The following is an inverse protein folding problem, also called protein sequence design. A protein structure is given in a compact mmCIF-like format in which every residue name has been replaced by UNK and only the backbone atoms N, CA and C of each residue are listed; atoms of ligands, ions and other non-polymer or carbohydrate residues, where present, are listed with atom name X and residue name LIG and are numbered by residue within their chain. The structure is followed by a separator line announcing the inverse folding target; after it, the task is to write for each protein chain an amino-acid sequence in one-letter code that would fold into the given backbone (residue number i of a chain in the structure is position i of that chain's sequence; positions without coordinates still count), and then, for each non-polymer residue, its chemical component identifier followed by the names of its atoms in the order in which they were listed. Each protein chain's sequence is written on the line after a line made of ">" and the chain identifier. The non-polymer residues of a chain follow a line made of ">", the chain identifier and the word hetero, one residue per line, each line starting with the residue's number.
data_IF_033338264066
#
_entry.id   IF_033338264066
#
_cell.length_a   1.000
_cell.length_b   1.000
_cell.length_c   1.000
_cell.angle_alpha   90.00
_cell.angle_beta   90.00
_cell.angle_gamma   90.00
#
_symmetry.space_group_name_H-M   'P 1'
#
loop_
_entity.id
_entity.type
_entity.pdbx_description
1 polymer ?
#
# COMPACT_ATOMS: atom_id res chain seq x y z
N UNK A 1 -62.70 -11.46 -3.14
CA UNK A 1 -62.79 -10.05 -2.81
C UNK A 1 -61.05 -9.87 -2.28
N UNK A 2 -59.84 -9.82 -3.36
CA UNK A 2 -59.99 -8.30 -3.92
C UNK A 2 -59.60 -7.55 -2.45
N UNK A 3 -57.72 -7.28 -2.41
CA UNK A 3 -57.16 -6.19 -3.05
C UNK A 3 -55.97 -6.75 -3.02
N UNK A 4 -54.94 -6.53 -4.30
CA UNK A 4 -53.83 -6.16 -5.05
C UNK A 4 -54.27 -4.46 -4.91
N UNK A 5 -53.29 -4.09 -3.93
CA UNK A 5 -53.07 -2.77 -4.27
C UNK A 5 -51.39 -2.57 -3.97
N UNK A 6 -50.49 -2.53 -5.42
CA UNK A 6 -49.42 -1.78 -5.15
C UNK A 6 -49.56 -0.57 -5.05
N UNK A 7 -48.57 -0.04 -4.61
CA UNK A 7 -48.35 1.78 -3.88
C UNK A 7 -46.50 2.24 -4.38
N UNK A 8 -46.24 1.69 -5.30
CA UNK A 8 -44.56 2.94 -5.66
C UNK A 8 -44.53 4.07 -4.83
N UNK A 9 -44.45 4.28 -4.38
CA UNK A 9 -44.46 5.68 -3.51
C UNK A 9 -42.45 5.69 -3.37
N UNK A 10 -41.92 6.17 -4.46
CA UNK A 10 -40.43 6.63 -4.72
C UNK A 10 -40.12 8.00 -3.73
N UNK A 11 -40.07 7.63 -2.59
CA UNK A 11 -39.56 8.61 -1.87
C UNK A 11 -37.61 9.00 -2.46
N UNK A 12 -37.42 9.67 -2.91
CA UNK A 12 -35.92 9.87 -3.18
C UNK A 12 -35.22 10.67 -2.20
N UNK A 13 -35.40 9.56 -1.22
CA UNK A 13 -34.48 10.35 0.32
C UNK A 13 -33.16 9.67 0.24
N UNK A 14 -32.01 10.38 -1.21
CA UNK A 14 -30.88 10.80 -0.74
C UNK A 14 -30.27 11.12 0.06
N UNK A 15 -30.45 10.69 1.51
CA UNK A 15 -29.61 10.96 2.83
C UNK A 15 -28.39 10.76 2.65
N UNK A 16 -27.36 11.34 2.42
CA UNK A 16 -25.88 11.03 2.73
C UNK A 16 -26.06 10.11 3.83
N UNK A 17 -25.83 8.40 3.83
CA UNK A 17 -25.83 7.62 4.70
C UNK A 17 -24.35 7.54 4.73
N UNK A 18 -23.85 8.36 5.75
CA UNK A 18 -22.28 8.46 6.57
C UNK A 18 -21.87 6.73 6.41
N UNK A 19 -20.55 6.99 5.51
CA UNK A 19 -20.34 5.24 5.77
C UNK A 19 -20.29 4.58 7.11
N UNK A 20 -22.07 3.67 6.84
CA UNK A 20 -22.05 2.43 8.33
C UNK A 20 -21.28 0.99 7.84
N UNK A 21 -20.37 1.29 8.69
CA UNK A 21 -19.31 0.13 8.74
C UNK A 21 -20.38 -0.89 9.68
N UNK A 22 -20.58 -2.53 9.07
CA UNK A 22 -21.14 -3.01 9.90
C UNK A 22 -22.93 -3.08 9.54
N UNK A 23 -23.71 -4.00 10.19
CA UNK A 23 -25.22 -4.17 10.48
C UNK A 23 -25.79 -2.82 10.49
N UNK A 24 -27.02 -2.42 9.55
CA UNK A 24 -27.57 -1.33 9.17
C UNK A 24 -28.37 -1.45 10.39
N UNK A 25 -29.00 -0.34 10.76
CA UNK A 25 -29.93 -0.43 11.88
C UNK A 25 -31.41 -0.49 11.28
N UNK A 26 -31.16 0.42 10.25
CA UNK A 26 -32.43 0.28 9.33
C UNK A 26 -32.52 0.14 8.05
N UNK A 27 -33.28 -0.17 7.08
CA UNK A 27 -33.48 -1.36 5.83
C UNK A 27 -33.80 -0.08 4.52
N UNK A 28 -33.51 -0.23 3.47
CA UNK A 28 -33.38 0.32 2.27
C UNK A 28 -35.02 1.38 2.29
N UNK A 29 -36.23 0.17 2.47
CA UNK A 29 -37.77 0.67 2.74
C UNK A 29 -38.01 1.95 4.27
N UNK A 30 -37.12 1.91 5.08
CA UNK A 30 -37.05 2.88 6.04
C UNK A 30 -37.34 2.08 7.16
N UNK A 31 -38.02 0.56 7.61
CA UNK A 31 -37.96 -0.52 8.59
C UNK A 31 -36.87 -0.36 8.82
N UNK A 32 -36.83 -1.07 11.03
CA UNK A 32 -35.76 -1.06 11.51
C UNK A 32 -35.35 -2.56 11.53
N UNK A 33 -34.25 -2.82 11.12
CA UNK A 33 -33.21 -3.70 11.27
C UNK A 33 -33.29 -4.47 12.67
N UNK A 34 -33.88 -5.17 13.65
CA UNK A 34 -34.27 -6.04 14.57
C UNK A 34 -33.45 -7.08 14.47
N UNK A 35 -32.22 -7.22 15.01
CA UNK A 35 -31.37 -8.63 15.82
C UNK A 35 -32.35 -9.56 16.86
N UNK A 36 -32.45 -10.64 15.54
CA UNK A 36 -33.17 -11.79 15.91
C UNK A 36 -32.01 -13.14 16.81
N UNK A 37 -32.45 -12.28 17.99
CA UNK A 37 -31.19 -12.82 18.72
C UNK A 37 -31.94 -14.66 19.38
N UNK A 38 -31.53 -15.57 18.70
CA UNK A 38 -32.40 -16.94 19.05
C UNK A 38 -31.79 -17.48 20.59
N UNK A 39 -32.34 -17.27 21.84
CA UNK A 39 -32.07 -17.76 22.73
C UNK A 39 -31.56 -19.04 23.01
N UNK A 40 -31.72 -19.71 21.65
CA UNK A 40 -31.34 -21.10 22.15
C UNK A 40 -30.39 -22.31 21.04
N UNK A 41 -29.14 -22.54 21.83
CA UNK A 41 -28.66 -24.02 21.19
C UNK A 41 -29.44 -24.56 20.12
N UNK A 42 -29.16 -24.41 19.10
CA UNK A 42 -29.30 -24.81 17.83
C UNK A 42 -28.51 -24.68 16.45
N UNK A 43 -27.67 -24.85 16.20
CA UNK A 43 -26.60 -24.52 15.20
C UNK A 43 -27.13 -25.30 13.30
N UNK A 44 -28.41 -25.28 13.76
CA UNK A 44 -29.53 -25.89 12.43
C UNK A 44 -30.55 -25.00 11.67
N UNK A 45 -30.60 -23.55 12.33
CA UNK A 45 -31.53 -22.53 11.50
C UNK A 45 -30.23 -21.59 10.69
N UNK A 46 -29.57 -22.47 9.40
CA UNK A 46 -28.91 -21.75 8.72
C UNK A 46 -29.09 -21.47 7.79
N UNK A 47 -30.44 -22.54 7.09
CA UNK A 47 -30.41 -22.48 5.44
C UNK A 47 -32.38 -22.70 5.99
N UNK A 48 -33.47 -22.33 6.95
CA UNK A 48 -34.43 -22.14 6.92
C UNK A 48 -35.32 -21.39 7.32
N UNK A 49 -34.64 -20.22 8.33
CA UNK A 49 -35.16 -18.97 8.33
C UNK A 49 -34.45 -18.42 7.06
N UNK A 50 -34.40 -18.26 5.93
CA UNK A 50 -34.06 -17.60 4.62
C UNK A 50 -35.18 -17.50 4.13
N UNK A 51 -36.53 -17.99 4.63
CA UNK A 51 -37.61 -18.12 3.22
C UNK A 51 -38.99 -16.54 3.43
N UNK A 52 -38.19 -16.40 2.53
CA UNK A 52 -39.17 -15.18 2.06
C UNK A 52 -39.63 -13.69 2.97
N UNK A 53 -38.83 -12.99 3.92
CA UNK A 53 -39.42 -11.36 3.70
C UNK A 53 -38.48 -10.98 2.82
N UNK A 54 -39.53 -10.34 2.13
CA UNK A 54 -38.96 -9.31 1.80
C UNK A 54 -37.61 -7.90 1.64
N UNK A 55 -36.91 -8.53 3.14
CA UNK A 55 -36.19 -7.73 3.59
C UNK A 55 -35.53 -9.05 4.70
N UNK A 56 -34.84 -9.76 4.18
CA UNK A 56 -33.65 -10.56 4.25
C UNK A 56 -32.77 -10.47 3.30
N UNK A 57 -31.49 -9.34 3.72
CA UNK A 57 -30.75 -8.90 2.50
C UNK A 57 -29.52 -8.64 2.35
N UNK A 58 -29.25 -8.92 1.45
CA UNK A 58 -27.65 -8.50 0.48
C UNK A 58 -26.60 -7.84 1.07
N UNK A 59 -26.89 -7.52 2.64
CA UNK A 59 -26.02 -6.63 3.52
C UNK A 59 -24.76 -7.21 3.37
N UNK A 60 -24.51 -8.65 3.62
CA UNK A 60 -23.18 -9.53 3.60
C UNK A 60 -22.01 -9.08 2.59
N UNK A 61 -23.01 -8.86 1.42
CA UNK A 61 -22.92 -8.73 -0.26
C UNK A 61 -22.01 -7.20 0.09
N UNK A 62 -22.84 -6.45 0.59
CA UNK A 62 -22.42 -4.58 0.78
C UNK A 62 -21.65 -4.45 1.48
N UNK A 63 -21.21 -5.15 2.93
CA UNK A 63 -20.15 -5.12 3.43
C UNK A 63 -18.60 -5.80 3.41
N UNK A 64 -18.98 -7.16 2.05
CA UNK A 64 -17.98 -7.27 1.95
C UNK A 64 -17.19 -6.60 0.89
N UNK A 65 -18.30 -5.65 -0.06
CA UNK A 65 -17.59 -4.87 -1.05
C UNK A 65 -17.10 -3.21 -0.14
N UNK A 66 -17.40 -3.14 0.82
CA UNK A 66 -17.21 -1.83 1.71
C UNK A 66 -16.09 -2.39 2.28
N UNK A 67 -15.81 -3.33 2.91
CA UNK A 67 -13.98 -3.71 3.37
C UNK A 67 -13.71 -4.13 1.96
N UNK A 68 -13.63 -4.94 0.87
CA UNK A 68 -12.48 -4.60 0.04
C UNK A 68 -12.03 -3.59 -0.66
N UNK A 69 -12.81 -2.42 -0.51
CA UNK A 69 -12.54 -1.23 -0.86
C UNK A 69 -11.58 -0.51 0.03
N UNK A 70 -12.07 -0.42 1.34
CA UNK A 70 -11.07 -0.40 2.25
C UNK A 70 -10.05 -0.88 2.39
N UNK A 71 -9.97 -2.19 2.02
CA UNK A 71 -8.61 -2.89 1.87
C UNK A 71 -7.76 -2.47 0.55
N UNK A 72 -8.19 -2.21 -0.70
CA UNK A 72 -7.58 -1.73 -1.60
C UNK A 72 -7.09 -0.20 -1.71
N UNK A 73 -7.96 0.90 -0.71
CA UNK A 73 -7.36 2.18 -0.94
C UNK A 73 -6.42 1.95 0.15
N UNK A 74 -6.49 0.80 1.24
CA UNK A 74 -5.10 0.95 2.13
C UNK A 74 -3.73 0.60 1.77
N UNK A 75 -4.12 -0.70 0.47
CA UNK A 75 -2.98 -0.70 -0.07
C UNK A 75 -2.13 0.04 -0.83
N UNK A 76 -3.00 0.67 -1.81
CA UNK A 76 -2.17 1.75 -2.35
C UNK A 76 -1.77 2.48 -2.02
N UNK A 77 -2.25 3.12 -0.76
CA UNK A 77 -1.79 4.14 -0.04
C UNK A 77 -0.17 3.12 0.92
N UNK A 78 0.45 1.95 0.68
CA UNK A 78 1.11 1.64 1.18
C UNK A 78 1.85 1.11 0.06
N UNK A 79 1.47 0.65 -0.89
CA UNK A 79 2.53 0.84 -1.98
C UNK A 79 2.77 2.27 -2.35
N UNK A 80 2.85 3.77 -2.28
CA UNK A 80 3.00 4.58 -2.17
C UNK A 80 4.13 5.00 -1.22
N UNK A 81 4.06 4.31 -0.22
CA UNK A 81 4.54 5.21 1.27
C UNK A 81 5.99 3.65 0.69
N UNK A 82 5.94 2.37 0.42
CA UNK A 82 6.98 1.30 0.15
C UNK A 82 8.05 2.09 -1.18
N UNK A 83 7.29 2.99 -2.21
CA UNK A 83 8.01 3.25 -3.29
C UNK A 83 8.76 4.80 -2.85
N UNK A 84 8.09 5.80 -2.40
CA UNK A 84 8.73 6.71 -1.72
C UNK A 84 9.80 6.69 -0.76
N UNK A 85 9.76 5.08 0.23
CA UNK A 85 10.81 4.91 1.16
C UNK A 85 12.12 3.91 0.61
N UNK A 86 11.92 3.64 -0.57
CA UNK A 86 12.49 3.00 -1.51
C UNK A 86 13.48 3.98 -2.16
N UNK A 87 12.78 4.68 -2.85
CA UNK A 87 13.54 6.04 -3.72
C UNK A 87 14.51 6.68 -2.96
N UNK A 88 13.92 7.30 -1.49
CA UNK A 88 14.62 7.96 -0.26
C UNK A 88 15.75 7.22 0.01
N UNK A 89 16.26 5.77 0.14
CA UNK A 89 16.92 5.34 0.66
C UNK A 89 18.04 5.18 -0.77
N UNK A 90 17.32 4.64 -1.28
CA UNK A 90 18.48 4.14 -3.13
C UNK A 90 19.14 5.82 -3.19
N UNK A 91 18.50 7.17 -3.41
CA UNK A 91 19.33 8.06 -3.22
C UNK A 91 20.36 8.40 -2.31
N UNK A 92 19.66 7.91 -0.93
CA UNK A 92 20.75 8.32 -0.41
C UNK A 92 21.89 7.09 0.01
N UNK A 93 21.89 5.87 -0.52
CA UNK A 93 22.72 5.17 -0.63
C UNK A 93 23.93 5.60 -2.69
N UNK A 94 23.04 5.75 -3.33
CA UNK A 94 23.88 6.24 -4.43
C UNK A 94 24.49 7.86 -3.98
N UNK A 95 24.21 8.85 -3.02
CA UNK A 95 24.80 9.78 -2.58
C UNK A 95 26.04 9.34 -2.43
N UNK A 96 26.02 8.16 -1.03
CA UNK A 96 27.21 7.30 -0.36
C UNK A 96 28.04 6.80 -0.93
N UNK A 97 27.48 6.03 -1.87
CA UNK A 97 28.58 5.55 -3.07
C UNK A 97 29.14 6.86 -3.71
N UNK A 98 28.84 7.53 -4.22
CA UNK A 98 29.30 8.75 -5.12
C UNK A 98 30.62 9.32 -4.10
N UNK A 99 30.59 9.78 -3.14
CA UNK A 99 31.26 10.21 -2.13
C UNK A 99 32.29 9.34 -1.81
N UNK A 100 32.07 7.90 -1.88
CA UNK A 100 33.21 6.66 -1.48
C UNK A 100 34.02 6.62 -3.42
N UNK A 101 33.45 7.06 -4.16
CA UNK A 101 33.93 6.70 -5.29
C UNK A 101 34.98 7.61 -5.64
N UNK A 102 34.18 9.13 -5.43
CA UNK A 102 35.29 10.28 -5.28
C UNK A 102 36.92 9.95 -4.65
N UNK A 103 36.49 9.68 -3.41
CA UNK A 103 37.24 9.88 -2.43
C UNK A 103 38.48 8.55 -2.68
N UNK A 104 38.32 7.69 -3.75
CA UNK A 104 39.12 6.52 -4.03
C UNK A 104 39.48 7.16 -5.23
N UNK A 105 39.13 7.44 -6.21
CA UNK A 105 39.54 8.49 -7.35
C UNK A 105 40.41 9.14 -7.10
N UNK A 106 40.47 10.35 -6.50
CA UNK A 106 41.24 10.92 -5.14
C UNK A 106 42.36 10.55 -4.89
N UNK A 107 42.07 9.93 -3.71
CA UNK A 107 43.53 8.84 -3.57
C UNK A 107 44.31 8.34 -4.61
N UNK A 108 43.80 7.28 -5.83
CA UNK A 108 44.46 6.48 -6.64
C UNK A 108 45.06 7.61 -7.30
N UNK A 109 44.25 8.86 -7.87
CA UNK A 109 45.23 9.92 -8.57
C UNK A 109 46.60 10.53 -7.45
N UNK A 110 46.25 10.55 -6.71
CA UNK A 110 47.35 10.88 -6.00
C UNK A 110 48.55 10.03 -5.56
N UNK A 111 48.17 8.72 -5.55
CA UNK A 111 49.06 7.59 -5.46
C UNK A 111 49.79 7.56 -6.94
N UNK A 112 48.87 7.46 -8.23
CA UNK A 112 49.70 7.66 -9.01
C UNK A 112 50.86 8.86 -9.79
N UNK A 113 50.48 10.02 -9.44
CA UNK A 113 51.30 11.13 -9.20
C UNK A 113 52.49 10.84 -8.63
N UNK A 114 52.27 10.40 -7.05
CA UNK A 114 53.30 10.06 -6.12
C UNK A 114 54.44 9.12 -6.87
N UNK A 115 53.74 7.87 -7.45
CA UNK A 115 54.42 6.80 -8.39
C UNK A 115 55.07 7.22 -9.46
N UNK A 116 54.86 8.44 -10.30
CA UNK A 116 55.51 8.87 -11.67
C UNK A 116 56.54 9.77 -11.35
N UNK A 117 56.86 10.73 -10.17
CA UNK A 117 57.73 11.04 -9.36
C UNK A 117 58.72 10.44 -9.55
N UNK A 118 58.78 9.16 -8.70
CA UNK A 118 59.45 8.28 -8.50
C UNK A 118 60.17 8.06 -8.87
N UNK A 119 59.59 7.10 -10.21
CA UNK A 119 59.65 6.33 -11.67
C UNK A 119 60.66 7.46 -11.98
N UNK A 120 60.25 8.74 -12.72
CA UNK A 120 61.06 9.41 -13.47
C UNK A 120 62.45 10.22 -12.57
N UNK A 121 62.45 10.45 -11.35
CA UNK A 121 63.41 10.38 -10.21
C UNK A 121 64.87 9.37 -10.60
N UNK A 122 63.84 7.97 -10.52
CA UNK A 122 65.14 6.72 -10.73
C UNK A 122 65.26 6.94 -11.83
N UNK A 123 65.09 7.13 -12.87
CA UNK A 123 65.29 7.27 -14.82
C UNK A 123 66.07 8.47 -14.83
N UNK A 124 66.45 9.32 -13.78
CA UNK A 124 67.41 10.45 -14.40
C UNK A 124 68.63 9.73 -13.28
N UNK A 125 68.76 9.59 -12.11
CA UNK A 125 69.96 9.29 -11.34
C UNK A 125 70.77 8.03 -12.33
N UNK A 126 69.65 6.78 -12.88
CA UNK A 126 70.56 5.71 -13.69
C UNK A 126 70.66 6.35 -14.83
N UNK A 127 70.41 7.05 -15.19
CA UNK A 127 71.05 7.63 -16.84
C UNK A 127 72.12 8.58 -16.10
N UNK A 128 72.21 9.29 -15.63
CA UNK A 128 73.16 10.05 -14.86
C UNK A 128 74.67 8.90 -14.25
N UNK A 129 74.74 7.98 -13.88
CA UNK A 129 75.50 6.84 -13.27
C UNK A 129 75.57 5.92 -14.81
N UNK A 130 75.21 6.03 -15.73
CA UNK A 130 75.72 5.22 -17.12
C UNK A 130 76.54 6.33 -17.54
N UNK A 131 76.36 7.50 -17.68
CA UNK A 131 77.32 8.84 -17.98
C UNK A 131 78.92 8.78 -17.26
N UNK A 132 78.89 8.61 -16.33
CA UNK A 132 80.06 8.43 -15.28
C UNK A 132 81.02 7.25 -15.24
N UNK A 133 80.51 6.38 -15.88
CA UNK A 133 81.38 5.50 -16.01
C UNK A 133 81.34 5.08 -17.77
#
# INVERSE_FOLDING_TARGET
>A
MSNLSGASTGSSSARSRGRVFGVPKTCHCGEQVMELISNQTTIRIGATFLANDNHTFKWVDEAHLDEIEALKSKTARLEEKLEAVTSERMNEFEKKLFERVEEALAESSSMTKKMVIVVVISCVVMVGFSKLY
#
